data_IF_387730125274
#
_entry.id   IF_387730125274
#
_cell.length_a   1.000
_cell.length_b   1.000
_cell.length_c   1.000
_cell.angle_alpha   90.00
_cell.angle_beta   90.00
_cell.angle_gamma   90.00
#
_symmetry.space_group_name_H-M   'P 1'
#
loop_
_entity.id
_entity.type
_entity.pdbx_description
1 polymer ?
#
# COMPACT_ATOMS: atom_id res chain seq x y z
N UNK A 1 13.00 60.75 -19.13
CA UNK A 1 14.02 59.60 -18.63
C UNK A 1 13.09 59.28 -17.60
N UNK A 2 12.24 58.14 -18.48
CA UNK A 2 11.39 57.37 -17.50
C UNK A 2 12.36 56.80 -16.98
N UNK A 3 12.09 56.63 -15.51
CA UNK A 3 12.59 55.63 -14.35
C UNK A 3 11.15 54.41 -14.28
N UNK A 4 10.68 53.77 -15.37
CA UNK A 4 10.34 52.69 -15.03
C UNK A 4 11.14 52.01 -13.99
N UNK A 5 10.08 52.08 -12.99
CA UNK A 5 10.81 50.97 -11.50
C UNK A 5 10.33 50.06 -12.07
N UNK A 6 10.87 49.02 -12.48
CA UNK A 6 10.50 47.59 -12.37
C UNK A 6 10.27 47.28 -10.90
N UNK A 7 9.37 46.73 -10.80
CA UNK A 7 8.93 46.22 -9.44
C UNK A 7 9.53 45.17 -9.36
N UNK A 8 10.47 44.45 -8.66
CA UNK A 8 10.91 43.06 -8.20
C UNK A 8 9.60 42.41 -7.76
N UNK A 9 8.93 41.53 -8.82
CA UNK A 9 7.88 40.81 -8.97
C UNK A 9 8.55 39.61 -7.34
N UNK A 10 9.15 39.93 -6.72
CA UNK A 10 9.59 39.43 -4.94
C UNK A 10 8.57 38.98 -4.19
N UNK A 11 7.44 39.61 -4.39
CA UNK A 11 6.43 40.31 -3.18
C UNK A 11 5.00 39.33 -3.67
N UNK A 12 4.82 38.75 -4.60
CA UNK A 12 3.73 38.23 -5.13
C UNK A 12 3.55 36.91 -3.75
N UNK A 13 2.26 36.39 -3.29
CA UNK A 13 2.32 35.67 -2.57
C UNK A 13 2.36 33.72 -3.52
N UNK A 14 3.87 33.29 -3.74
CA UNK A 14 3.67 32.05 -4.99
C UNK A 14 2.98 31.18 -4.16
N UNK A 15 2.33 31.03 -2.83
CA UNK A 15 1.71 29.47 -2.58
C UNK A 15 0.49 30.09 -1.97
N UNK A 16 -0.61 29.78 -2.62
CA UNK A 16 -2.11 29.88 -1.89
C UNK A 16 -2.63 28.52 -1.45
N UNK A 17 -3.34 28.68 -0.45
CA UNK A 17 -3.89 27.82 -0.04
C UNK A 17 -5.79 27.61 -0.66
N UNK A 18 -6.18 26.76 -0.95
CA UNK A 18 -6.91 26.56 -2.19
C UNK A 18 -8.49 25.71 -1.05
N UNK A 19 -7.86 24.39 -0.66
CA UNK A 19 -9.09 23.86 0.48
C UNK A 19 -8.26 23.50 1.16
N UNK A 20 -8.71 23.68 2.64
CA UNK A 20 -8.31 22.76 4.32
C UNK A 20 -8.24 21.97 4.36
N UNK A 21 -7.06 20.88 4.62
CA UNK A 21 -7.42 19.76 5.12
C UNK A 21 -8.26 19.53 6.26
N UNK A 22 -8.94 18.63 6.52
CA UNK A 22 -10.07 18.66 7.40
C UNK A 22 -9.49 17.83 9.08
N UNK A 23 -9.50 18.81 9.91
CA UNK A 23 -8.50 18.45 11.03
C UNK A 23 -9.42 16.96 11.66
N UNK A 24 -10.21 16.30 11.43
CA UNK A 24 -11.23 14.82 11.80
C UNK A 24 -10.45 14.03 10.97
N UNK A 25 -9.70 14.25 9.83
CA UNK A 25 -9.19 13.17 9.58
C UNK A 25 -7.73 12.73 10.11
N UNK A 26 -7.72 12.98 11.02
CA UNK A 26 -6.52 12.91 11.62
C UNK A 26 -5.09 14.04 11.58
N UNK A 27 -5.61 14.72 10.49
CA UNK A 27 -4.77 16.00 10.87
C UNK A 27 -4.84 16.84 12.15
N UNK A 28 -3.46 16.29 12.23
CA UNK A 28 -2.85 17.14 13.49
C UNK A 28 -2.74 18.60 13.50
N UNK A 29 -2.07 19.21 12.53
CA UNK A 29 -2.00 20.72 11.71
C UNK A 29 -2.36 20.33 10.48
N UNK A 30 -3.20 20.42 10.33
CA UNK A 30 -4.14 20.84 8.96
C UNK A 30 -3.46 21.92 8.19
N UNK A 31 -3.03 21.94 6.87
CA UNK A 31 -2.73 22.50 5.77
C UNK A 31 -3.96 22.33 4.72
N UNK A 32 -3.80 21.86 3.63
CA UNK A 32 -4.86 21.02 2.90
C UNK A 32 -3.96 21.22 1.44
N UNK A 33 -4.56 21.69 0.28
CA UNK A 33 -4.22 21.85 -1.59
C UNK A 33 -3.62 22.81 -1.08
N UNK A 34 -2.46 22.53 -1.42
CA UNK A 34 -1.40 24.56 -1.79
C UNK A 34 -0.94 24.67 -3.38
N UNK A 35 -1.71 25.76 -3.97
CA UNK A 35 -1.64 26.09 -5.54
C UNK A 35 0.19 27.48 -5.58
N UNK A 36 1.03 26.67 -6.75
CA UNK A 36 1.60 27.35 -6.68
C UNK A 36 1.52 28.50 -8.04
N UNK A 37 1.30 29.49 -7.04
CA UNK A 37 0.90 30.48 -8.49
C UNK A 37 1.29 30.66 -9.37
N UNK A 38 2.83 30.64 -9.55
CA UNK A 38 4.29 30.77 -10.64
C UNK A 38 4.12 29.96 -11.56
N UNK A 39 3.86 28.21 -11.19
CA UNK A 39 4.19 27.27 -12.14
C UNK A 39 2.68 26.60 -12.64
N UNK A 40 1.41 27.37 -12.33
CA UNK A 40 0.28 26.47 -12.00
C UNK A 40 0.16 25.25 -11.48
N UNK A 41 1.11 24.58 -10.85
CA UNK A 41 0.88 23.48 -9.78
C UNK A 41 0.39 23.43 -8.38
N UNK A 42 0.15 22.27 -8.11
CA UNK A 42 -0.53 22.29 -6.57
C UNK A 42 -0.17 20.76 -6.04
N UNK A 43 -0.24 20.62 -4.58
CA UNK A 43 0.36 19.72 -3.41
C UNK A 43 -0.97 19.83 -2.78
N UNK A 44 -0.75 18.64 -2.48
CA UNK A 44 -1.83 18.14 -1.52
C UNK A 44 -1.01 17.59 -0.20
N UNK A 45 -1.38 18.56 1.08
CA UNK A 45 -0.61 18.95 2.72
C UNK A 45 -1.42 18.04 3.32
N UNK A 46 -1.33 16.93 3.86
CA UNK A 46 -2.69 16.41 5.09
C UNK A 46 -2.13 17.18 6.20
N UNK A 47 -1.21 17.33 6.80
CA UNK A 47 -0.53 18.43 7.67
C UNK A 47 0.52 19.39 7.05
N UNK A 48 0.78 20.47 8.14
CA UNK A 48 1.95 21.00 7.70
C UNK A 48 3.67 20.59 7.99
N UNK A 49 3.45 19.12 8.31
CA UNK A 49 4.43 18.59 8.83
C UNK A 49 4.83 18.05 7.25
N UNK A 50 3.83 17.57 6.22
CA UNK A 50 4.74 17.41 4.94
C UNK A 50 5.37 18.63 3.97
N UNK A 51 5.11 20.04 4.06
CA UNK A 51 6.18 20.65 3.96
C UNK A 51 7.37 20.14 3.61
N UNK A 52 7.97 19.43 4.87
CA UNK A 52 9.07 18.87 4.77
C UNK A 52 9.81 18.08 3.81
N UNK A 53 8.48 17.25 3.06
CA UNK A 53 8.84 16.18 1.84
C UNK A 53 8.36 16.99 0.87
N UNK A 54 6.95 17.71 0.67
CA UNK A 54 6.81 18.18 -0.81
C UNK A 54 7.50 19.78 -1.23
N UNK A 55 8.05 20.54 -0.11
CA UNK A 55 8.87 21.76 -0.44
C UNK A 55 10.45 21.54 -0.59
N UNK A 56 10.80 20.17 -0.27
CA UNK A 56 12.06 20.04 -0.25
C UNK A 56 12.84 19.80 -1.59
N UNK A 57 12.38 19.81 -2.68
CA UNK A 57 12.58 19.99 -4.08
C UNK A 57 12.66 18.21 -4.68
N UNK A 58 12.44 17.28 -4.05
CA UNK A 58 11.99 16.00 -4.63
C UNK A 58 10.92 15.82 -5.17
N UNK A 59 10.09 16.07 -4.35
CA UNK A 59 8.16 15.54 -4.57
C UNK A 59 7.98 16.67 -6.33
N UNK A 60 7.17 15.68 -7.08
CA UNK A 60 6.99 16.66 -8.34
C UNK A 60 5.10 17.13 -7.78
N UNK A 61 5.26 18.34 -8.23
CA UNK A 61 3.87 19.31 -8.09
C UNK A 61 3.09 18.90 -9.42
N UNK A 62 1.77 18.38 -9.04
CA UNK A 62 0.91 18.33 -9.98
C UNK A 62 -0.15 19.75 -10.42
N UNK A 63 -0.26 19.61 -11.78
CA UNK A 63 -0.89 20.42 -12.40
C UNK A 63 -2.74 20.29 -11.04
N UNK A 64 -3.31 21.38 -11.14
CA UNK A 64 -4.45 21.22 -10.37
C UNK A 64 -5.47 20.97 -10.73
N UNK A 65 -6.27 20.86 -12.03
CA UNK A 65 -6.14 19.78 -12.77
C UNK A 65 -6.59 18.21 -12.12
N UNK A 66 -5.34 17.69 -12.45
CA UNK A 66 -5.01 16.16 -12.43
C UNK A 66 -5.26 16.24 -10.95
N UNK A 67 -5.15 16.81 -9.55
CA UNK A 67 -5.58 16.35 -7.99
C UNK A 67 -6.85 16.70 -7.94
N UNK A 68 -7.55 17.57 -8.89
CA UNK A 68 -9.25 18.18 -8.82
C UNK A 68 -9.98 16.83 -9.59
N UNK A 69 -9.09 16.41 -10.19
CA UNK A 69 -9.75 15.17 -11.02
C UNK A 69 -9.78 13.76 -10.29
N UNK A 70 -8.93 13.72 -9.90
CA UNK A 70 -8.57 12.13 -8.89
C UNK A 70 -9.41 12.34 -7.88
N UNK A 71 -9.58 13.79 -7.21
CA UNK A 71 -10.35 14.13 -6.19
C UNK A 71 -12.12 13.90 -6.64
N UNK A 72 -12.74 13.90 -8.14
CA UNK A 72 -13.81 13.57 -8.23
C UNK A 72 -13.87 12.13 -8.48
N UNK A 73 -13.37 11.43 -9.09
CA UNK A 73 -12.58 10.05 -9.46
C UNK A 73 -12.95 9.24 -8.06
N UNK A 74 -12.27 9.62 -7.07
CA UNK A 74 -12.36 9.00 -5.41
C UNK A 74 -14.00 9.28 -5.21
N UNK A 75 -14.84 9.66 -5.71
CA UNK A 75 -16.10 10.13 -4.88
C UNK A 75 -17.12 9.40 -6.55
N UNK A 76 -17.02 9.21 -7.60
CA UNK A 76 -17.45 8.51 -8.64
C UNK A 76 -16.88 7.21 -8.42
N UNK A 77 -16.02 6.54 -7.48
CA UNK A 77 -15.52 4.85 -7.70
C UNK A 77 -16.45 4.47 -5.74
N UNK A 78 -17.18 5.43 -5.60
CA UNK A 78 -17.16 5.62 -3.89
C UNK A 78 -16.65 5.20 -3.02
N UNK A 79 -14.94 5.54 -3.00
CA UNK A 79 -14.00 6.28 -2.13
C UNK A 79 -14.84 7.48 -0.79
N UNK A 80 -15.38 8.28 -1.74
CA UNK A 80 -15.66 9.36 -0.81
C UNK A 80 -17.46 9.27 -1.35
N UNK A 81 -18.18 9.59 0.03
CA UNK A 81 -19.73 9.36 -0.05
C UNK A 81 -20.58 10.27 0.51
N UNK A 82 -20.87 10.87 0.41
CA UNK A 82 -22.20 11.89 0.68
C UNK A 82 -23.19 11.05 1.72
N UNK A 83 -23.48 11.19 2.85
CA UNK A 83 -24.76 10.90 3.65
C UNK A 83 -25.11 11.39 4.47
N UNK A 84 -26.51 11.36 4.11
CA UNK A 84 -27.93 11.79 5.20
C UNK A 84 -27.57 11.83 7.00
N UNK A 85 -28.15 12.97 7.01
CA UNK A 85 -28.30 13.07 8.79
C UNK A 85 -28.66 11.33 9.48
N UNK A 86 -29.26 10.78 8.89
CA UNK A 86 -29.61 9.16 9.14
C UNK A 86 -28.38 7.99 9.35
N UNK A 87 -27.52 8.50 8.10
CA UNK A 87 -26.19 7.68 8.29
C UNK A 87 -26.38 7.03 9.85
N UNK A 88 -26.21 5.90 10.42
CA UNK A 88 -25.82 5.14 11.01
C UNK A 88 -24.67 4.20 11.15
N UNK A 89 -23.67 3.84 10.21
CA UNK A 89 -22.91 3.36 9.63
C UNK A 89 -21.77 3.65 10.85
N UNK A 90 -20.77 2.63 10.40
CA UNK A 90 -19.46 2.26 11.15
C UNK A 90 -18.35 3.43 11.16
N UNK A 91 -18.11 4.09 9.87
CA UNK A 91 -17.58 4.85 9.65
C UNK A 91 -17.53 6.42 9.71
N UNK A 92 -15.94 6.96 10.15
CA UNK A 92 -16.23 8.38 10.68
C UNK A 92 -16.72 9.56 9.70
N UNK A 93 -17.68 10.08 10.30
CA UNK A 93 -18.64 11.43 9.37
C UNK A 93 -18.26 12.50 9.57
N UNK A 94 -17.59 12.97 8.60
CA UNK A 94 -17.18 14.17 8.49
C UNK A 94 -18.19 15.06 7.48
N UNK A 95 -19.41 15.67 8.19
CA UNK A 95 -20.64 15.95 7.54
C UNK A 95 -20.38 16.77 5.96
N UNK A 96 -20.65 16.38 5.05
CA UNK A 96 -21.44 15.12 4.97
C UNK A 96 -20.87 13.61 4.46
N UNK A 97 -20.16 14.10 4.46
CA UNK A 97 -18.91 13.16 3.97
C UNK A 97 -18.84 11.59 4.84
N UNK A 98 -18.00 10.58 4.32
CA UNK A 98 -18.03 9.26 4.81
C UNK A 98 -16.63 8.35 3.90
N UNK A 99 -16.20 8.21 4.24
CA UNK A 99 -15.10 7.28 3.30
C UNK A 99 -14.95 6.12 3.65
N UNK A 100 -15.99 4.87 3.19
CA UNK A 100 -15.41 3.46 3.31
C UNK A 100 -14.54 2.51 3.56
N UNK A 101 -14.07 1.59 3.89
CA UNK A 101 -13.33 1.22 4.12
C UNK A 101 -12.59 0.51 3.21
N UNK A 102 -13.74 0.20 2.38
CA UNK A 102 -13.47 -0.73 1.09
C UNK A 102 -15.05 0.01 0.41
N UNK A 103 -14.93 -0.37 -1.41
CA UNK A 103 -16.06 -0.38 -2.28
C UNK A 103 -16.42 -1.70 -2.71
N UNK A 104 -17.14 -1.97 -3.31
CA UNK A 104 -17.70 -3.21 -4.01
C UNK A 104 -17.06 -2.75 -5.29
N UNK A 105 -16.36 -2.24 -5.89
CA UNK A 105 -15.66 -2.30 -7.22
C UNK A 105 -14.09 -2.73 -6.64
N UNK A 106 -13.65 -2.07 -5.24
CA UNK A 106 -12.09 -2.73 -4.80
C UNK A 106 -12.34 -3.90 -4.71
N UNK A 107 -13.29 -4.81 -3.88
CA UNK A 107 -13.60 -6.00 -4.47
C UNK A 107 -13.95 -6.92 -5.39
N UNK A 108 -14.07 -6.75 -6.37
CA UNK A 108 -14.43 -7.00 -7.89
C UNK A 108 -13.53 -6.78 -8.09
N UNK A 109 -12.24 -5.72 -8.16
CA UNK A 109 -11.06 -5.28 -9.34
C UNK A 109 -9.61 -6.41 -8.52
N UNK A 110 -9.61 -6.69 -7.51
CA UNK A 110 -8.92 -7.55 -6.33
C UNK A 110 -9.78 -8.75 -6.58
N UNK A 111 -10.62 -9.21 -6.94
CA UNK A 111 -11.36 -10.87 -7.00
C UNK A 111 -10.77 -11.13 -8.67
N UNK A 112 -11.35 -10.62 -9.37
CA UNK A 112 -10.89 -10.43 -10.90
C UNK A 112 -9.03 -10.16 -11.33
N UNK A 113 -8.65 -9.23 -10.43
CA UNK A 113 -6.81 -9.69 -10.35
C UNK A 113 -6.21 -11.04 -10.18
N UNK A 114 -6.74 -11.22 -9.24
CA UNK A 114 -6.70 -12.41 -8.46
C UNK A 114 -7.12 -13.87 -9.41
N UNK A 115 -8.01 -14.16 -10.06
CA UNK A 115 -8.56 -15.02 -10.68
C UNK A 115 -7.92 -14.93 -12.06
N UNK A 116 -7.71 -13.54 -12.70
CA UNK A 116 -7.09 -13.84 -13.84
C UNK A 116 -5.43 -14.20 -13.51
N UNK A 117 -4.78 -14.00 -12.49
CA UNK A 117 -3.53 -14.38 -12.16
C UNK A 117 -3.22 -15.98 -11.57
N UNK A 118 -4.52 -16.17 -11.44
CA UNK A 118 -4.57 -17.52 -11.20
C UNK A 118 -4.88 -17.86 -12.84
N UNK A 119 -5.87 -17.92 -13.39
CA UNK A 119 -5.62 -18.49 -14.53
C UNK A 119 -4.65 -18.36 -15.73
N UNK A 120 -3.98 -17.55 -15.79
CA UNK A 120 -3.13 -17.08 -16.07
C UNK A 120 -1.79 -17.60 -16.10
N UNK A 121 -1.66 -18.48 -14.89
CA UNK A 121 -0.29 -19.48 -14.34
C UNK A 121 -1.29 -20.86 -14.74
N UNK A 122 -2.12 -21.36 -14.89
CA UNK A 122 -3.02 -22.59 -14.43
C UNK A 122 -2.34 -22.41 -16.14
N UNK A 123 -2.88 -21.87 -17.04
CA UNK A 123 -2.91 -22.07 -18.74
C UNK A 123 -1.37 -21.64 -18.90
N UNK A 124 -0.37 -21.57 -18.96
CA UNK A 124 1.12 -21.67 -18.81
C UNK A 124 2.06 -23.09 -18.24
N UNK A 125 0.61 -23.64 -17.09
CA UNK A 125 1.37 -24.75 -16.64
C UNK A 125 1.37 -25.86 -17.50
N UNK A 126 2.81 -26.78 -17.60
CA UNK A 126 2.84 -27.87 -18.74
C UNK A 126 1.63 -29.30 -18.47
N UNK A 127 0.96 -29.39 -16.74
CA UNK A 127 -0.04 -30.16 -16.88
C UNK A 127 -1.04 -29.45 -15.58
N UNK A 128 -2.16 -29.70 -16.32
CA UNK A 128 -3.39 -29.05 -15.57
C UNK A 128 -3.53 -29.58 -14.20
N UNK A 129 -3.38 -28.94 -13.23
CA UNK A 129 -3.44 -30.00 -11.53
C UNK A 129 -5.17 -30.61 -11.51
N UNK A 130 -5.45 -31.41 -10.84
CA UNK A 130 -6.60 -31.56 -10.42
C UNK A 130 -7.23 -30.86 -9.29
N UNK A 131 -8.54 -29.72 -9.64
CA UNK A 131 -9.00 -29.15 -9.08
C UNK A 131 -9.34 -29.53 -7.59
N UNK A 132 -8.77 -28.67 -6.52
CA UNK A 132 -9.50 -28.84 -5.19
C UNK A 132 -10.73 -28.51 -4.80
N UNK A 133 -11.85 -28.37 -4.50
CA UNK A 133 -12.79 -27.98 -3.93
C UNK A 133 -12.76 -27.15 -2.72
N UNK A 134 -11.42 -26.75 -2.46
CA UNK A 134 -11.54 -26.27 -1.29
C UNK A 134 -11.86 -24.75 -1.27
N UNK A 135 -12.28 -23.84 -0.59
CA UNK A 135 -11.81 -21.99 -0.63
C UNK A 135 -11.21 -21.88 0.03
N UNK A 136 -10.54 -21.02 -0.80
CA UNK A 136 -9.00 -19.78 -0.31
C UNK A 136 -9.27 -19.47 1.86
N UNK A 137 -10.41 -18.95 1.83
CA UNK A 137 -11.02 -19.13 3.25
C UNK A 137 -10.39 -20.10 4.01
N UNK A 138 -10.89 -20.95 3.73
CA UNK A 138 -10.73 -22.07 5.00
C UNK A 138 -9.23 -22.45 4.87
N UNK A 139 -8.50 -22.11 3.36
CA UNK A 139 -6.91 -22.48 3.56
C UNK A 139 -6.33 -21.47 4.41
N UNK A 140 -6.59 -20.16 4.16
CA UNK A 140 -6.05 -19.27 4.98
C UNK A 140 -6.21 -18.88 6.76
N UNK A 141 -7.22 -19.22 7.27
CA UNK A 141 -8.22 -19.12 8.42
C UNK A 141 -8.08 -20.56 8.94
N UNK A 142 -7.03 -21.65 8.55
CA UNK A 142 -7.10 -23.06 9.34
C UNK A 142 -8.29 -23.70 9.67
N UNK A 143 -9.39 -23.27 8.75
CA UNK A 143 -10.62 -24.02 9.05
C UNK A 143 -11.54 -22.90 10.27
N UNK A 144 -10.96 -21.47 10.38
CA UNK A 144 -11.52 -20.72 11.38
C UNK A 144 -11.97 -19.51 11.02
N UNK A 145 -13.23 -19.66 10.15
CA UNK A 145 -13.45 -18.30 9.03
C UNK A 145 -13.76 -17.14 10.20
N UNK A 146 -15.05 -17.35 11.33
CA UNK A 146 -15.17 -16.54 12.06
C UNK A 146 -13.86 -15.60 12.84
N UNK A 147 -12.73 -15.73 12.41
CA UNK A 147 -11.92 -15.21 13.09
C UNK A 147 -11.90 -13.41 12.06
N UNK A 148 -12.35 -13.93 11.01
CA UNK A 148 -12.37 -12.89 10.30
C UNK A 148 -14.08 -11.81 10.55
N UNK A 149 -14.33 -10.53 10.33
CA UNK A 149 -15.75 -10.16 10.72
C UNK A 149 -16.55 -10.39 9.18
N UNK A 150 -17.56 -10.91 9.29
CA UNK A 150 -18.12 -11.53 8.11
C UNK A 150 -18.00 -10.25 6.66
N UNK A 151 -18.44 -8.70 6.60
CA UNK A 151 -18.17 -7.43 6.12
C UNK A 151 -16.88 -7.09 5.97
N UNK A 152 -15.91 -8.01 6.55
CA UNK A 152 -14.52 -7.70 6.05
C UNK A 152 -14.16 -7.63 4.53
N UNK A 153 -13.25 -6.73 3.92
CA UNK A 153 -12.66 -7.00 2.80
C UNK A 153 -11.97 -8.06 2.59
N UNK A 154 -11.11 -8.69 3.81
CA UNK A 154 -10.95 -9.99 3.79
C UNK A 154 -11.55 -10.94 4.08
N UNK A 155 -12.67 -10.91 4.64
CA UNK A 155 -13.72 -12.08 4.32
C UNK A 155 -14.26 -12.24 3.27
N UNK A 156 -14.86 -11.04 2.51
CA UNK A 156 -15.63 -11.52 1.22
C UNK A 156 -14.81 -12.01 0.30
N UNK A 157 -13.64 -11.31 0.11
CA UNK A 157 -12.68 -11.53 -0.83
C UNK A 157 -12.22 -13.38 -1.04
N UNK A 158 -11.60 -13.31 -0.05
CA UNK A 158 -11.13 -15.03 0.72
C UNK A 158 -12.61 -15.69 0.51
N UNK A 159 -13.97 -15.88 0.92
CA UNK A 159 -14.80 -16.43 0.49
C UNK A 159 -15.37 -16.50 -1.12
N UNK A 160 -15.14 -15.73 -2.02
CA UNK A 160 -15.50 -16.04 -3.04
C UNK A 160 -14.01 -15.83 -4.16
N UNK A 161 -12.85 -16.41 -3.41
CA UNK A 161 -12.02 -16.68 -4.56
C UNK A 161 -11.65 -18.68 -4.22
N UNK A 162 -11.76 -18.89 -5.39
CA UNK A 162 -10.94 -20.61 -5.22
C UNK A 162 -9.75 -20.45 -4.50
N UNK A 163 -9.25 -21.57 -4.33
CA UNK A 163 -8.07 -22.14 -3.80
C UNK A 163 -7.40 -22.68 -5.41
N UNK A 164 -6.44 -21.46 -5.84
CA UNK A 164 -5.47 -22.31 -6.82
C UNK A 164 -4.81 -23.97 -6.89
N UNK A 165 -5.17 -23.97 -8.01
CA UNK A 165 -4.81 -25.44 -8.22
C UNK A 165 -2.66 -26.06 -8.39
N UNK A 166 -2.37 -25.27 -8.27
CA UNK A 166 -0.85 -24.77 -8.01
C UNK A 166 -0.34 -24.43 -6.01
N UNK A 167 0.65 -24.63 -6.34
CA UNK A 167 1.61 -23.87 -5.57
C UNK A 167 1.83 -22.77 -5.28
N UNK A 168 2.61 -22.23 -6.10
CA UNK A 168 3.20 -20.94 -5.94
C UNK A 168 2.91 -19.50 -6.92
N UNK A 169 1.66 -19.35 -6.14
CA UNK A 169 1.28 -17.58 -7.08
C UNK A 169 2.17 -16.96 -7.64
N UNK A 170 3.15 -16.62 -6.53
CA UNK A 170 4.33 -15.70 -6.57
C UNK A 170 5.64 -16.36 -6.36
N UNK A 171 6.87 -15.68 -7.13
CA UNK A 171 8.76 -16.34 -6.76
C UNK A 171 8.68 -16.85 -4.81
N UNK A 172 8.78 -17.52 -4.92
CA UNK A 172 8.93 -18.39 -3.15
C UNK A 172 7.73 -18.12 -2.84
N UNK A 173 6.64 -17.78 -2.74
CA UNK A 173 4.86 -17.35 -2.03
C UNK A 173 3.91 -18.33 -2.46
N UNK A 174 3.67 -18.99 -1.23
CA UNK A 174 2.39 -19.99 -1.00
C UNK A 174 1.03 -19.60 -0.91
N UNK A 175 0.07 -20.18 -0.47
CA UNK A 175 -1.06 -19.56 -0.04
C UNK A 175 -0.80 -19.96 1.71
N UNK A 176 -1.10 -19.10 2.54
CA UNK A 176 -1.06 -19.05 3.77
C UNK A 176 -1.95 -20.16 4.45
N UNK A 177 -1.21 -20.53 5.30
CA UNK A 177 -2.36 -21.50 6.28
C UNK A 177 -1.81 -21.32 7.78
N UNK A 178 -1.47 -20.36 8.05
CA UNK A 178 -1.56 -20.05 9.42
C UNK A 178 -1.45 -18.38 9.78
N UNK A 179 -1.71 -17.65 10.76
CA UNK A 179 -1.79 -16.52 11.02
C UNK A 179 -1.27 -16.13 11.93
N UNK A 180 -0.21 -15.41 11.95
CA UNK A 180 0.90 -14.98 12.87
C UNK A 180 0.13 -13.69 13.78
N UNK A 181 -0.47 -12.85 13.07
CA UNK A 181 -1.36 -11.76 14.06
C UNK A 181 -2.56 -12.13 14.62
N UNK A 182 -2.93 -13.51 14.40
CA UNK A 182 -4.58 -13.79 14.98
C UNK A 182 -4.53 -13.68 15.86
N UNK A 183 -6.02 -12.94 16.59
CA UNK A 183 -6.21 -13.28 18.19
C UNK A 183 -5.67 -14.74 18.66
N UNK A 184 -5.25 -14.62 19.83
CA UNK A 184 -5.88 -16.31 20.28
C UNK A 184 -7.54 -16.77 20.45
N UNK A 185 -7.79 -18.03 20.14
CA UNK A 185 -8.71 -18.58 20.48
C UNK A 185 -9.70 -17.92 21.55
N UNK A 186 -10.86 -17.62 21.48
CA UNK A 186 -11.66 -16.71 22.73
C UNK A 186 -11.36 -15.34 23.33
N UNK A 187 -10.34 -14.78 22.60
CA UNK A 187 -9.76 -13.17 22.86
C UNK A 187 -9.89 -12.30 21.66
N UNK A 188 -10.43 -13.45 20.28
CA UNK A 188 -11.12 -11.96 19.71
C UNK A 188 -12.00 -11.42 20.19
N UNK A 189 -11.58 -10.12 19.95
CA UNK A 189 -13.38 -9.00 19.87
C UNK A 189 -13.55 -9.36 18.67
N UNK A 190 -15.01 -9.03 18.46
CA UNK A 190 -15.20 -9.71 16.77
C UNK A 190 -15.14 -8.70 15.87
N UNK A 191 -14.94 -7.48 16.24
CA UNK A 191 -14.51 -6.91 15.46
C UNK A 191 -12.65 -6.44 15.37
N UNK A 192 -12.06 -6.61 16.08
CA UNK A 192 -10.71 -7.12 16.26
C UNK A 192 -10.00 -7.02 14.76
N UNK A 193 -9.56 -5.94 14.04
CA UNK A 193 -8.87 -6.39 12.70
C UNK A 193 -7.11 -6.47 12.80
N UNK A 194 -6.20 -7.08 12.17
CA UNK A 194 -4.81 -7.63 12.45
C UNK A 194 -4.31 -7.86 10.91
N UNK A 195 -3.12 -7.88 10.50
CA UNK A 195 -2.46 -8.00 9.73
C UNK A 195 -2.72 -9.54 9.19
N UNK A 196 -2.97 -9.66 8.10
CA UNK A 196 -3.67 -10.71 7.73
C UNK A 196 -2.90 -11.68 6.31
N UNK A 197 -2.32 -12.77 6.82
CA UNK A 197 -1.13 -13.33 5.90
C UNK A 197 -2.19 -14.05 4.39
N UNK A 198 -1.65 -13.53 3.30
CA UNK A 198 -2.26 -14.29 2.07
C UNK A 198 -2.05 -15.07 1.39
N UNK A 199 -0.39 -14.75 1.37
CA UNK A 199 1.04 -15.49 0.59
C UNK A 199 2.34 -15.95 1.34
N UNK A 200 2.09 -17.00 1.73
CA UNK A 200 3.48 -16.57 3.18
C UNK A 200 4.28 -17.35 2.07
N UNK A 201 6.24 -17.02 2.45
CA UNK A 201 7.58 -17.88 2.53
C UNK A 201 7.55 -18.85 3.35
N UNK A 202 8.42 -20.25 2.95
CA UNK A 202 8.88 -20.78 3.74
C UNK A 202 10.27 -19.82 4.83
N UNK A 203 10.78 -18.97 4.15
CA UNK A 203 11.78 -18.20 5.17
C UNK A 203 11.04 -16.97 5.91
N UNK A 204 11.45 -16.82 7.27
CA UNK A 204 11.36 -15.82 8.00
C UNK A 204 11.28 -14.52 7.39
N UNK A 205 10.24 -13.46 7.85
CA UNK A 205 10.61 -11.67 7.47
C UNK A 205 12.15 -11.11 8.12
N UNK A 206 12.17 -10.23 7.18
CA UNK A 206 13.32 -9.74 7.67
C UNK A 206 13.01 -8.53 9.42
N UNK A 207 13.79 -9.19 10.49
CA UNK A 207 13.39 -8.51 11.70
C UNK A 207 14.60 -6.65 11.10
N UNK A 208 13.64 -6.33 10.99
CA UNK A 208 14.39 -4.68 11.04
C UNK A 208 14.19 -4.33 12.63
N UNK A 209 15.65 -3.52 12.58
CA UNK A 209 16.01 -2.89 13.72
C UNK A 209 16.43 -1.27 13.09
N UNK A 210 16.01 -0.14 14.20
CA UNK A 210 16.31 1.29 14.32
C UNK A 210 16.96 1.38 15.31
N UNK A 211 18.03 2.07 15.23
CA UNK A 211 19.01 3.10 16.09
C UNK A 211 18.26 4.03 16.58
N UNK A 212 17.94 4.07 17.97
CA UNK A 212 16.83 5.16 18.90
C UNK A 212 18.01 5.92 18.89
N UNK A 213 17.97 7.33 19.25
CA UNK A 213 18.60 8.46 19.27
C UNK A 213 19.74 8.55 20.99
N UNK A 214 19.36 7.89 21.69
CA UNK A 214 19.95 7.50 22.78
C UNK A 214 20.80 6.28 22.80
N UNK A 215 21.06 5.46 21.53
CA UNK A 215 21.67 4.36 21.14
C UNK A 215 21.60 3.33 21.31
N UNK A 216 20.19 2.84 21.80
CA UNK A 216 19.71 1.46 21.79
C UNK A 216 18.79 0.80 20.57
N UNK A 217 19.21 -0.47 20.12
CA UNK A 217 18.75 -1.10 18.86
C UNK A 217 17.24 -1.19 19.37
N UNK A 218 16.28 -1.33 18.43
CA UNK A 218 14.89 -1.32 18.91
C UNK A 218 14.35 -2.13 17.55
N UNK A 219 13.64 -2.66 17.83
CA UNK A 219 12.66 -3.48 16.87
C UNK A 219 11.71 -2.20 15.88
N UNK A 220 11.78 -2.08 14.69
CA UNK A 220 11.13 -1.44 13.46
C UNK A 220 10.29 -2.56 12.76
N UNK A 221 8.78 -2.66 13.83
CA UNK A 221 8.18 -3.68 13.03
C UNK A 221 7.19 -2.73 11.51
N UNK A 222 7.51 -3.20 10.13
CA UNK A 222 6.53 -2.77 9.40
C UNK A 222 5.08 -3.12 9.67
N UNK A 223 4.34 -3.80 10.24
CA UNK A 223 3.28 -3.17 11.12
C UNK A 223 2.87 -2.14 12.09
N UNK A 224 1.69 -2.46 12.65
CA UNK A 224 1.02 -1.50 13.78
C UNK A 224 1.62 -2.03 15.17
N UNK A 225 1.56 -0.72 16.01
CA UNK A 225 2.55 -0.57 17.13
C UNK A 225 2.30 -2.23 18.04
N UNK A 226 1.00 -2.08 18.05
CA UNK A 226 -0.01 -2.93 18.96
C UNK A 226 0.90 -4.20 18.50
N UNK A 227 1.21 -4.90 17.59
CA UNK A 227 1.88 -5.97 16.97
C UNK A 227 3.55 -6.13 17.00
N UNK A 228 4.31 -4.73 17.81
CA UNK A 228 5.48 -5.28 18.12
C UNK A 228 6.48 -6.07 19.06
N UNK A 229 5.03 -7.09 19.55
CA UNK A 229 5.45 -8.01 20.60
C UNK A 229 5.52 -9.28 19.84
N UNK A 230 5.27 -9.11 18.25
CA UNK A 230 5.26 -10.49 17.70
C UNK A 230 6.83 -10.10 16.73
N UNK A 231 8.17 -11.00 17.62
CA UNK A 231 9.25 -10.38 16.79
C UNK A 231 9.56 -11.65 15.90
N UNK A 232 8.74 -12.73 15.28
CA UNK A 232 9.16 -13.44 14.21
C UNK A 232 8.01 -13.78 13.64
N UNK A 233 7.50 -13.65 12.39
CA UNK A 233 6.62 -13.56 10.91
C UNK A 233 7.45 -14.72 9.91
N UNK A 234 6.52 -15.06 9.22
CA UNK A 234 7.07 -15.39 7.62
C UNK A 234 7.22 -13.86 6.82
N UNK A 235 7.89 -14.23 5.53
CA UNK A 235 8.33 -13.42 4.73
C UNK A 235 6.76 -13.66 3.71
N UNK A 236 6.14 -12.86 3.28
CA UNK A 236 4.87 -12.66 2.66
C UNK A 236 4.10 -11.76 2.16
N UNK A 237 3.08 -11.63 1.32
CA UNK A 237 1.97 -10.59 1.31
C UNK A 237 1.04 -10.63 2.44
N UNK A 238 0.78 -9.36 3.18
CA UNK A 238 0.07 -8.86 4.26
C UNK A 238 -1.03 -8.18 4.25
N UNK A 239 -2.69 -8.56 3.95
CA UNK A 239 -3.26 -7.18 4.01
C UNK A 239 -3.02 -6.80 5.33
N UNK A 240 -2.85 -5.33 5.38
CA UNK A 240 -2.65 -4.87 6.31
C UNK A 240 -3.88 -4.25 7.54
N UNK A 241 -3.30 -4.44 8.82
CA UNK A 241 -4.32 -3.81 9.79
C UNK A 241 -4.93 -2.66 9.13
N UNK A 242 -6.27 -2.43 9.21
CA UNK A 242 -7.13 -1.21 8.75
C UNK A 242 -8.08 -1.42 9.90
N UNK A 243 -8.78 0.10 10.52
CA UNK A 243 -9.56 0.69 10.97
C UNK A 243 -10.30 1.09 10.51
N UNK A 244 -11.71 0.01 10.17
CA UNK A 244 -12.98 0.18 9.89
C UNK A 244 -13.09 2.19 10.28
N UNK A 245 -13.18 2.17 11.62
CA UNK A 245 -13.57 3.90 11.90
C UNK A 245 -12.22 4.78 12.07
N UNK A 246 -11.37 4.29 11.71
CA UNK A 246 -10.30 5.36 11.31
C UNK A 246 -10.34 6.92 10.65
N UNK A 247 -9.61 7.47 10.44
CA UNK A 247 -9.84 8.82 9.46
C UNK A 247 -9.18 7.85 7.94
N UNK A 248 -8.37 6.89 7.80
CA UNK A 248 -8.02 6.51 6.94
C UNK A 248 -8.74 5.09 6.61
N UNK A 249 -9.31 4.58 6.45
CA UNK A 249 -10.19 2.98 6.36
C UNK A 249 -9.63 2.35 5.14
N UNK A 250 -8.57 1.36 5.12
CA UNK A 250 -8.49 0.87 3.82
C UNK A 250 -7.94 -0.83 3.84
N UNK A 251 -9.13 -1.66 3.48
CA UNK A 251 -9.13 -2.78 4.21
C UNK A 251 -8.23 -3.58 3.11
N UNK A 252 -7.98 -2.93 1.81
CA UNK A 252 -7.28 -3.46 1.02
C UNK A 252 -6.00 -3.57 0.81
N UNK A 253 -5.81 -2.26 1.75
CA UNK A 253 -4.07 -2.12 1.67
C UNK A 253 -3.41 -3.73 1.82
N UNK A 254 -2.35 -3.43 1.26
CA UNK A 254 -1.41 -4.96 1.91
C UNK A 254 0.43 -4.29 1.18
N UNK A 255 1.11 -5.09 2.26
CA UNK A 255 2.25 -4.74 2.54
C UNK A 255 3.47 -6.11 1.61
N UNK A 256 4.18 -6.50 1.16
CA UNK A 256 5.05 -7.46 0.94
C UNK A 256 6.29 -7.51 1.83
N UNK A 257 5.99 -7.97 2.78
CA UNK A 257 7.52 -8.29 3.32
C UNK A 257 8.11 -8.95 3.36
N UNK A 258 9.20 -8.82 3.13
CA UNK A 258 10.71 -9.38 2.31
C UNK A 258 11.39 -9.97 3.47
N UNK A 259 12.27 -11.21 3.17
CA UNK A 259 13.20 -11.95 4.21
C UNK A 259 14.67 -11.35 4.14
N UNK A 260 14.88 -10.30 3.44
CA UNK A 260 15.73 -9.23 3.69
C UNK A 260 15.58 -8.10 2.81
N UNK A 261 16.03 -6.44 3.00
CA UNK A 261 16.08 -5.26 2.82
C UNK A 261 16.40 -5.07 1.07
N UNK A 262 15.66 -4.09 0.98
CA UNK A 262 15.77 -3.48 -0.75
C UNK A 262 16.37 -2.40 -0.68
N UNK A 263 17.01 -1.16 -1.56
CA UNK A 263 17.28 0.07 -1.38
C UNK A 263 19.28 -0.10 -1.15
N UNK A 264 19.45 -1.13 -0.82
CA UNK A 264 21.47 -1.10 -0.89
C UNK A 264 22.03 -1.17 -2.03
N UNK A 265 21.04 -1.16 -3.40
CA UNK A 265 21.50 -1.10 -4.77
C UNK A 265 21.15 0.45 -5.31
N UNK A 266 20.54 0.83 -4.71
CA UNK A 266 19.50 2.49 -5.08
C UNK A 266 18.89 2.29 -6.22
N UNK A 267 18.01 1.24 -6.96
CA UNK A 267 17.31 1.10 -7.91
C UNK A 267 15.82 1.03 -7.22
N UNK A 268 15.87 0.45 -6.24
CA UNK A 268 14.43 -0.13 -6.22
C UNK A 268 13.55 1.17 -5.55
N UNK A 269 12.24 1.12 -6.32
CA UNK A 269 11.60 2.60 -5.97
C UNK A 269 9.92 2.31 -5.28
N UNK A 270 9.35 3.37 -4.63
CA UNK A 270 7.75 3.48 -4.60
C UNK A 270 7.30 4.28 -5.64
N UNK A 271 6.06 4.04 -5.28
CA UNK A 271 5.13 4.48 -6.78
C UNK A 271 5.43 5.77 -7.05
N UNK A 272 5.61 7.25 -6.02
CA UNK A 272 6.02 8.11 -6.21
C UNK A 272 7.91 8.42 -6.93
N UNK A 273 8.64 6.98 -6.50
CA UNK A 273 9.86 7.27 -7.92
C UNK A 273 10.55 7.51 -6.51
N UNK A 274 10.09 7.82 -5.10
CA UNK A 274 11.27 7.82 -4.19
C UNK A 274 12.29 6.56 -3.96
N UNK A 275 13.48 6.71 -3.99
CA UNK A 275 14.11 5.05 -3.45
C UNK A 275 14.01 4.69 -2.13
N UNK A 276 14.18 3.12 -2.18
CA UNK A 276 13.45 2.23 -0.79
C UNK A 276 14.74 2.60 0.12
N UNK A 277 13.92 3.27 1.26
CA UNK A 277 15.13 3.70 2.41
C UNK A 277 15.77 4.97 2.16
N UNK A 278 15.41 5.96 1.36
CA UNK A 278 15.77 6.78 1.16
C UNK A 278 14.65 8.09 2.18
N UNK A 279 16.08 9.26 3.11
CA UNK A 279 15.29 10.00 3.90
C UNK A 279 14.63 11.28 3.70
N UNK A 280 12.95 10.76 2.72
CA UNK A 280 12.06 11.97 2.11
C UNK A 280 11.94 12.78 2.36
N UNK A 281 12.44 13.35 4.04
CA UNK A 281 12.27 14.62 4.19
C UNK A 281 13.71 15.31 4.20
N UNK A 282 14.69 14.91 3.80
CA UNK A 282 16.12 15.83 3.90
C UNK A 282 16.32 16.48 2.20
N UNK A 283 16.54 17.93 1.64
CA UNK A 283 16.62 18.18 0.76
C UNK A 283 17.96 17.71 0.04
N UNK A 284 18.46 17.44 -1.34
CA UNK A 284 19.40 16.76 -1.75
C UNK A 284 19.96 15.42 -1.70
N UNK A 285 20.63 15.02 -2.53
CA UNK A 285 21.05 13.72 -3.46
C UNK A 285 22.32 13.04 -2.47
N UNK A 286 21.89 13.02 -0.67
CA UNK A 286 22.49 12.38 0.14
C UNK A 286 22.13 10.93 -0.04
N UNK A 287 22.99 10.31 -1.21
CA UNK A 287 22.59 8.59 -0.98
C UNK A 287 23.69 8.04 0.32
N UNK A 288 24.22 8.50 0.56
CA UNK A 288 25.18 8.24 1.71
C UNK A 288 24.61 8.02 2.89
N UNK A 289 23.52 8.01 2.92
CA UNK A 289 22.26 7.66 4.34
C UNK A 289 21.04 6.76 4.15
N UNK A 290 20.82 6.11 2.96
CA UNK A 290 19.77 5.13 2.82
C UNK A 290 19.75 4.26 3.99
N UNK A 291 18.69 3.77 4.60
CA UNK A 291 18.31 3.08 5.43
C UNK A 291 17.47 1.90 4.90
N UNK A 292 17.70 0.72 4.21
CA UNK A 292 17.55 -0.13 3.74
C UNK A 292 15.88 -1.03 4.07
N UNK A 293 15.19 -1.17 3.70
CA UNK A 293 13.71 -1.51 4.35
C UNK A 293 13.50 -2.61 3.55
N UNK A 294 12.61 -3.75 4.40
CA UNK A 294 12.02 -5.08 3.78
C UNK A 294 10.73 -4.98 3.37
N UNK A 295 9.64 -4.06 3.88
CA UNK A 295 8.53 -3.69 3.39
C UNK A 295 7.52 -2.88 2.73
N UNK A 296 8.45 -2.15 2.15
CA UNK A 296 8.25 -1.16 1.13
C UNK A 296 8.15 -1.07 -0.42
N UNK A 297 8.53 -2.20 -0.79
CA UNK A 297 8.11 -2.81 -2.19
C UNK A 297 6.72 -2.50 -2.10
N UNK A 298 6.66 -1.92 -3.54
CA UNK A 298 5.23 -1.69 -4.51
C UNK A 298 4.35 -0.38 -3.32
N UNK A 299 5.21 0.34 -2.37
CA UNK A 299 4.60 1.29 -1.10
C UNK A 299 4.46 2.14 -2.34
N UNK A 300 3.06 3.30 -1.91
CA UNK A 300 3.12 4.58 -3.08
C UNK A 300 4.11 5.65 -2.74
N UNK A 301 4.74 5.53 -1.63
CA UNK A 301 5.84 6.44 -1.10
C UNK A 301 4.82 8.06 -0.44
N UNK A 302 5.07 9.13 -1.00
CA UNK A 302 4.56 10.38 -0.61
C UNK A 302 3.11 10.28 -1.59
N UNK A 303 1.37 10.40 -1.45
CA UNK A 303 0.31 10.07 -1.68
C UNK A 303 -0.21 12.15 -1.66
N UNK A 304 -0.01 12.15 -3.45
CA UNK A 304 -0.57 13.37 -3.84
C UNK A 304 -1.67 13.85 -3.77
N UNK A 305 -2.64 12.86 -3.25
CA UNK A 305 -3.68 12.88 -3.63
C UNK A 305 -4.53 13.07 -1.96
N UNK A 306 -4.34 12.32 -1.40
CA UNK A 306 -4.98 11.24 0.12
C UNK A 306 -3.67 11.38 1.22
N UNK A 307 -4.31 11.45 2.43
CA UNK A 307 -3.21 10.99 3.37
C UNK A 307 -2.42 9.46 3.18
N UNK A 308 -1.28 9.49 3.32
CA UNK A 308 -0.77 7.79 2.61
C UNK A 308 -0.92 6.92 3.77
N UNK A 309 -1.05 5.52 2.59
CA UNK A 309 -2.22 4.53 2.96
C UNK A 309 -1.02 3.66 2.41
N UNK A 310 -1.52 2.31 2.38
CA UNK A 310 -1.30 0.72 2.09
C UNK A 310 -1.50 0.96 0.47
N UNK A 311 -0.74 0.53 -0.10
CA UNK A 311 -0.87 -0.03 -1.64
C UNK A 311 -2.16 -1.16 -1.75
N UNK A 312 -3.45 -0.88 -2.90
CA UNK A 312 -4.61 -1.99 -2.88
C UNK A 312 -3.48 -3.02 -2.96
N UNK A 313 -4.72 -4.36 -2.77
CA UNK A 313 -3.82 -5.88 -3.28
C UNK A 313 -4.24 -5.67 -4.90
N UNK A 314 -5.22 -5.68 -5.40
CA UNK A 314 -5.19 -5.69 -7.04
C UNK A 314 -3.53 -4.86 -7.56
N UNK A 315 -3.62 -3.97 -6.94
CA UNK A 315 -2.42 -3.61 -8.17
C UNK A 315 -1.01 -4.01 -7.67
N UNK A 316 -0.89 -4.83 -6.80
CA UNK A 316 0.35 -6.16 -6.62
C UNK A 316 -0.20 -7.15 -7.15
N UNK A 317 -1.51 -7.61 -6.93
CA UNK A 317 -1.76 -9.02 -8.02
C UNK A 317 -1.85 -8.53 -9.58
N UNK A 318 -2.43 -7.35 -9.87
CA UNK A 318 -2.12 -7.00 -11.58
C UNK A 318 -0.83 -6.98 -11.71
N UNK A 319 0.16 -6.15 -11.00
CA UNK A 319 1.88 -6.33 -10.83
C UNK A 319 2.35 -8.04 -11.31
N UNK A 320 2.11 -8.56 -10.79
CA UNK A 320 2.35 -10.46 -10.90
C UNK A 320 1.98 -11.13 -12.28
N UNK A 321 0.46 -10.23 -12.39
CA UNK A 321 -0.40 -11.01 -14.01
C UNK A 321 0.74 -10.56 -14.44
N UNK A 322 1.22 -9.67 -14.73
CA UNK A 322 2.10 -9.00 -16.05
C UNK A 322 3.32 -9.46 -16.17
N UNK A 323 3.90 -9.82 -14.99
CA UNK A 323 5.70 -10.75 -15.08
C UNK A 323 5.10 -11.96 -15.37
N UNK A 324 3.78 -12.86 -15.00
CA UNK A 324 3.45 -14.12 -15.75
C UNK A 324 3.54 -13.60 -17.55
N UNK A 325 2.69 -12.65 -17.85
CA UNK A 325 2.29 -12.63 -19.19
C UNK A 325 3.08 -12.18 -19.84
N UNK A 326 4.23 -11.39 -19.17
CA UNK A 326 5.23 -10.91 -20.01
C UNK A 326 6.22 -12.06 -19.86
N UNK A 327 6.27 -13.35 -19.46
CA UNK A 327 7.54 -14.14 -19.26
C UNK A 327 8.31 -13.76 -18.29
N UNK A 328 8.59 -12.72 -17.76
CA UNK A 328 9.52 -12.69 -16.42
C UNK A 328 9.66 -13.06 -15.50
N UNK A 329 8.30 -13.77 -14.91
CA UNK A 329 8.06 -14.84 -13.64
C UNK A 329 8.07 -16.35 -14.82
N UNK A 330 8.81 -17.27 -14.76
CA UNK A 330 8.40 -18.73 -15.31
C UNK A 330 7.11 -19.14 -15.02
N UNK A 331 6.61 -19.94 -15.21
CA UNK A 331 5.73 -21.04 -15.08
C UNK A 331 6.50 -22.93 -15.05
N UNK A 332 5.69 -23.06 -13.89
CA UNK A 332 6.45 -24.78 -14.04
C UNK A 332 5.07 -25.62 -13.44
N UNK A 333 5.42 -27.34 -13.13
CA UNK A 333 4.32 -27.82 -12.68
C UNK A 333 3.83 -27.14 -10.87
N UNK A 334 4.31 -26.44 -10.44
CA UNK A 334 4.36 -26.33 -9.26
C UNK A 334 3.80 -24.69 -9.25
N UNK A 335 3.76 -23.98 -10.46
CA UNK A 335 2.84 -22.56 -10.39
C UNK A 335 4.33 -21.63 -10.87
N UNK A 336 4.57 -20.10 -10.08
CA UNK A 336 5.62 -19.60 -10.70
C UNK A 336 7.14 -19.90 -9.69
N UNK A 337 7.98 -19.77 -11.03
CA UNK A 337 9.28 -20.75 -10.27
C UNK A 337 9.90 -19.43 -10.24
N UNK A 338 11.32 -19.72 -8.75
CA UNK A 338 11.34 -19.08 -8.13
C UNK A 338 11.68 -19.20 -6.91
N UNK A 339 12.88 -18.82 -5.86
CA UNK A 339 12.56 -18.66 -4.35
C UNK A 339 11.85 -17.02 -4.45
N UNK A 340 12.15 -16.76 -2.78
CA UNK A 340 12.12 -15.40 -2.62
C UNK A 340 13.11 -14.63 -3.16
N UNK A 341 14.43 -15.03 -3.55
CA UNK A 341 15.75 -14.33 -4.04
C UNK A 341 15.38 -13.61 -4.53
N UNK A 342 14.65 -14.53 -5.88
CA UNK A 342 13.86 -13.03 -7.24
C UNK A 342 13.14 -11.94 -6.77
N UNK A 343 12.71 -11.48 -5.36
CA UNK A 343 12.21 -10.30 -5.07
C UNK A 343 13.90 -8.93 -5.25
N UNK A 344 14.92 -9.40 -5.24
CA UNK A 344 16.06 -8.61 -5.13
C UNK A 344 16.37 -8.10 -6.53
N UNK A 345 15.32 -8.41 -7.47
CA UNK A 345 15.44 -7.83 -8.89
C UNK A 345 14.96 -6.66 -9.29
N UNK A 346 13.99 -5.83 -7.91
CA UNK A 346 13.46 -5.32 -7.64
C UNK A 346 14.17 -3.94 -7.51
N UNK A 347 15.66 -3.88 -7.02
CA UNK A 347 16.78 -3.57 -6.56
C UNK A 347 18.22 -3.16 -7.66
N UNK A 348 17.45 -4.55 -8.62
CA UNK A 348 18.73 -4.12 -9.60
C UNK A 348 19.01 -3.46 -10.75
N UNK A 349 19.49 -2.51 -11.24
CA UNK A 349 19.39 -1.72 -12.47
C UNK A 349 18.64 -2.04 -13.58
N UNK A 350 18.73 -3.39 -13.94
CA UNK A 350 17.97 -3.69 -15.57
C UNK A 350 16.78 -4.14 -15.16
N UNK A 351 16.29 -4.67 -13.72
CA UNK A 351 14.46 -4.90 -13.67
C UNK A 351 13.97 -3.95 -12.80
N UNK A 352 14.93 -2.98 -11.68
CA UNK A 352 13.73 -2.15 -11.49
C UNK A 352 12.34 -1.88 -11.20
N UNK A 353 12.28 -1.24 -12.63
CA UNK A 353 11.32 -0.60 -12.89
C UNK A 353 9.65 -1.61 -13.35
N UNK A 354 10.56 -3.02 -13.53
CA UNK A 354 9.37 -4.12 -13.26
C UNK A 354 8.56 -4.01 -12.13
N UNK A 355 9.52 -3.27 -11.14
CA UNK A 355 8.64 -3.70 -9.73
C UNK A 355 7.93 -2.33 -8.75
N UNK A 356 8.22 -1.54 -9.77
CA UNK A 356 7.60 0.03 -9.86
C UNK A 356 5.79 -0.08 -9.76
N UNK A 357 5.04 0.14 -9.06
CA UNK A 357 3.32 0.66 -9.59
C UNK A 357 3.22 1.73 -9.76
N UNK A 358 2.32 1.79 -10.74
CA UNK A 358 1.93 3.41 -11.02
C UNK A 358 1.37 4.10 -9.95
N UNK A 359 1.15 5.10 -9.78
CA UNK A 359 0.80 5.92 -8.54
C UNK A 359 -1.02 6.24 -8.87
N UNK A 360 -1.36 5.89 -7.91
CA UNK A 360 -2.43 6.19 -7.52
C UNK A 360 -2.94 6.82 -6.02
N UNK A 361 -4.35 7.33 -6.10
CA UNK A 361 -4.54 7.82 -5.42
C UNK A 361 -5.11 7.15 -4.06
#
# INVERSE_FOLDING_TARGET
MDYVEEEEDSDKPRYVLLYMANGALGATHPLGLVLNQGEATAMQHMSIRDTEITMNGRQVWLPLEIILDGLVDMIEQGKILAVDASYSGEQERTEPWVMPSYTERDLEESLQAFQQLADMIQDRMPSKPQSVNQGLLEMVTAGHPNILPANSFAHRFLAQCAQPAFTHIASGLSVAQNQPFAPASGQADTNSHFPLLLFASTSPAYQQSRRAPWGEQMHNSPFARDFNNISSHPAGLYLSKSDPHGPHPFEDGCRLALPFTLGTIAFARTSDGALIGEHVRRAGDEAAEMEPQSAELYQLGFNHFIAAHDVQLRYVLGRWLKMVEEGEWKVDEHGVVGGVEKWRDADAEEHWAEYQLPMSW
#
